data_IF_494914637508
#
_entry.id   IF_494914637508
#
_cell.length_a   1.000
_cell.length_b   1.000
_cell.length_c   1.000
_cell.angle_alpha   90.00
_cell.angle_beta   90.00
_cell.angle_gamma   90.00
#
_symmetry.space_group_name_H-M   'P 1'
#
loop_
_entity.id
_entity.type
_entity.pdbx_description
1 polymer ?
#
# COMPACT_ATOMS: atom_id res chain seq x y z
N UNK A 1 15.02 10.85 -21.12
CA UNK A 1 12.87 11.34 -21.20
C UNK A 1 12.25 9.64 -21.76
N UNK A 2 12.30 8.97 -21.07
CA UNK A 2 11.50 7.50 -21.05
C UNK A 2 9.63 8.04 -20.93
N UNK A 3 8.97 8.13 -22.08
CA UNK A 3 8.02 8.09 -22.24
C UNK A 3 7.72 6.38 -22.29
N UNK A 4 7.65 5.61 -21.32
CA UNK A 4 7.16 3.99 -21.10
C UNK A 4 5.82 4.16 -21.96
N UNK A 5 6.22 3.39 -23.00
CA UNK A 5 4.97 3.17 -24.21
C UNK A 5 3.78 2.88 -23.01
N UNK A 6 2.58 3.65 -22.91
CA UNK A 6 1.93 2.92 -21.70
C UNK A 6 1.67 1.72 -21.93
N UNK A 7 1.70 0.31 -20.98
CA UNK A 7 1.71 -0.48 -20.46
C UNK A 7 0.24 -1.33 -21.07
N UNK A 8 0.19 -2.15 -22.29
CA UNK A 8 -1.05 -2.78 -22.97
C UNK A 8 -2.33 -2.74 -21.46
N UNK A 9 -1.80 -2.99 -20.27
CA UNK A 9 -2.62 -2.92 -19.11
C UNK A 9 -3.11 -1.37 -18.92
N UNK A 10 -2.62 -0.37 -19.05
CA UNK A 10 -2.77 0.94 -18.62
C UNK A 10 -4.13 0.98 -19.85
N UNK A 11 -4.20 0.75 -21.41
CA UNK A 11 -4.66 1.00 -22.20
C UNK A 11 -6.10 0.31 -21.88
N UNK A 12 -6.22 -1.02 -21.57
CA UNK A 12 -7.21 -1.62 -21.16
C UNK A 12 -8.08 -1.26 -19.88
N UNK A 13 -7.19 -0.80 -18.90
CA UNK A 13 -7.70 0.12 -17.42
C UNK A 13 -8.51 1.25 -18.52
N UNK A 14 -7.58 2.24 -18.93
CA UNK A 14 -8.54 3.03 -19.56
C UNK A 14 -10.17 3.24 -19.96
N UNK A 15 -9.69 2.01 -21.13
CA UNK A 15 -11.14 1.64 -21.53
C UNK A 15 -11.91 1.16 -20.68
N UNK A 16 -11.75 0.35 -19.75
CA UNK A 16 -12.68 -0.41 -18.59
C UNK A 16 -13.16 0.87 -17.70
N UNK A 17 -12.36 2.10 -17.50
CA UNK A 17 -13.10 3.53 -16.76
C UNK A 17 -13.61 4.25 -17.65
N UNK A 18 -13.60 3.94 -19.18
CA UNK A 18 -14.73 4.89 -19.69
C UNK A 18 -15.98 4.04 -19.98
N UNK A 19 -16.48 3.11 -19.77
CA UNK A 19 -16.91 2.23 -19.47
C UNK A 19 -18.24 2.34 -18.52
N UNK A 20 -17.76 3.17 -17.44
CA UNK A 20 -18.71 3.53 -16.28
C UNK A 20 -19.12 4.70 -16.56
N UNK A 21 -20.27 4.84 -15.75
CA UNK A 21 -20.57 6.09 -15.53
C UNK A 21 -20.11 7.36 -14.61
N UNK A 22 -19.96 8.58 -14.72
CA UNK A 22 -19.51 9.64 -13.91
C UNK A 22 -19.38 9.64 -12.78
N UNK A 23 -20.45 9.10 -12.05
CA UNK A 23 -20.72 8.61 -10.33
C UNK A 23 -19.44 7.45 -10.13
N UNK A 24 -19.72 6.69 -11.00
CA UNK A 24 -18.56 5.55 -10.92
C UNK A 24 -17.29 5.47 -11.16
N UNK A 25 -17.21 6.39 -11.65
CA UNK A 25 -15.89 7.51 -12.42
C UNK A 25 -15.29 7.80 -10.89
N UNK A 26 -15.80 8.44 -10.50
CA UNK A 26 -15.54 9.67 -8.93
C UNK A 26 -15.46 8.35 -7.86
N UNK A 27 -16.48 7.69 -7.62
CA UNK A 27 -16.30 6.81 -6.61
C UNK A 27 -15.33 5.94 -6.42
N UNK A 28 -14.45 5.33 -7.60
CA UNK A 28 -13.39 4.84 -8.08
C UNK A 28 -11.73 6.09 -7.91
N UNK A 29 -12.12 7.13 -8.92
CA UNK A 29 -11.10 7.86 -8.37
C UNK A 29 -10.54 8.35 -6.69
N UNK A 30 -11.59 8.53 -5.98
CA UNK A 30 -11.45 8.30 -4.52
C UNK A 30 -11.37 7.49 -3.79
N UNK A 31 -11.52 6.06 -3.78
CA UNK A 31 -11.16 5.10 -3.84
C UNK A 31 -9.50 4.73 -4.04
N UNK A 32 -9.09 5.07 -5.36
CA UNK A 32 -7.94 4.93 -5.77
C UNK A 32 -6.78 5.59 -4.47
N UNK A 33 -7.39 7.39 -4.75
CA UNK A 33 -6.78 7.81 -3.69
C UNK A 33 -6.97 7.77 -2.74
N UNK A 34 -8.05 7.49 -1.60
CA UNK A 34 -7.25 6.74 -0.22
C UNK A 34 -6.94 6.05 -0.36
N UNK A 35 -6.31 4.59 -1.09
CA UNK A 35 -5.73 3.57 -0.72
C UNK A 35 -4.01 3.90 -1.33
N UNK A 36 -4.35 5.00 -1.93
CA UNK A 36 -2.44 5.35 -2.09
C UNK A 36 -2.22 6.34 -0.48
N UNK A 37 -2.92 7.52 -0.23
CA UNK A 37 -2.83 7.69 1.18
C UNK A 37 -2.45 6.91 2.47
N UNK A 38 -3.11 5.59 2.30
CA UNK A 38 -3.45 5.24 3.81
C UNK A 38 -1.73 4.68 3.57
N UNK A 39 -1.52 3.74 1.95
CA UNK A 39 -0.42 2.92 1.78
C UNK A 39 1.04 4.00 1.93
N UNK A 40 1.03 5.10 2.02
CA UNK A 40 2.11 6.48 1.58
C UNK A 40 2.08 6.34 3.61
N UNK A 41 0.88 6.67 4.17
CA UNK A 41 0.70 6.86 5.79
C UNK A 41 1.25 5.93 6.30
N UNK A 42 1.37 4.00 6.04
CA UNK A 42 1.65 3.06 6.44
C UNK A 42 3.13 3.14 5.89
N UNK A 43 3.57 3.32 5.05
CA UNK A 43 5.22 3.34 4.88
C UNK A 43 5.44 4.33 5.59
N UNK A 44 5.24 5.27 6.19
CA UNK A 44 5.71 6.38 6.84
C UNK A 44 5.87 6.15 8.18
N UNK A 45 4.73 5.17 8.92
CA UNK A 45 4.86 4.57 9.78
C UNK A 45 5.99 3.37 9.89
N UNK A 46 5.88 2.74 9.19
CA UNK A 46 7.10 1.51 9.13
C UNK A 46 8.48 2.36 8.86
N UNK A 47 8.66 3.70 8.69
CA UNK A 47 9.73 4.15 8.64
C UNK A 47 10.07 5.17 10.01
N UNK A 48 9.40 5.56 10.88
CA UNK A 48 9.03 5.40 11.91
C UNK A 48 9.90 4.99 13.15
N UNK A 49 11.05 5.94 13.20
CA UNK A 49 12.25 4.82 14.35
C UNK A 49 11.53 4.39 15.82
N UNK A 50 10.39 5.33 16.25
CA UNK A 50 10.26 4.73 17.35
C UNK A 50 9.26 3.85 17.49
N UNK A 51 8.68 3.41 16.16
CA UNK A 51 7.83 2.02 15.62
C UNK A 51 8.84 0.92 15.34
N UNK A 52 9.99 1.66 14.87
CA UNK A 52 11.25 0.66 14.43
C UNK A 52 11.56 0.09 16.08
N UNK A 53 11.72 1.06 16.76
CA UNK A 53 12.05 0.71 18.14
C UNK A 53 11.60 -0.28 18.73
N UNK A 54 10.73 -0.03 18.97
CA UNK A 54 9.27 -0.83 19.89
C UNK A 54 9.14 -2.28 19.11
N UNK A 55 8.58 -2.53 17.50
CA UNK A 55 8.94 -3.68 17.19
C UNK A 55 10.36 -4.51 17.50
N UNK A 56 11.42 -3.76 17.17
CA UNK A 56 12.56 -4.58 17.76
C UNK A 56 12.43 -5.09 19.56
N UNK A 57 12.10 -4.12 20.20
CA UNK A 57 12.12 -4.93 21.71
C UNK A 57 11.01 -5.86 21.88
N UNK A 58 9.82 -5.94 21.06
CA UNK A 58 9.09 -7.04 20.97
C UNK A 58 9.17 -8.21 20.10
N UNK A 59 10.41 -7.58 19.17
CA UNK A 59 10.65 -8.92 18.89
C UNK A 59 12.02 -9.92 20.04
N UNK A 60 12.83 -8.76 20.60
CA UNK A 60 13.56 -9.58 21.61
C UNK A 60 12.62 -10.11 22.73
N UNK A 61 11.84 -9.63 22.96
CA UNK A 61 10.70 -10.05 23.97
C UNK A 61 10.18 -11.44 23.73
N UNK A 62 9.74 -11.89 22.51
CA UNK A 62 8.91 -12.88 21.91
C UNK A 62 10.36 -13.71 21.56
N UNK A 63 11.17 -13.72 21.20
CA UNK A 63 12.68 -14.50 20.67
C UNK A 63 13.12 -15.55 22.09
N UNK A 64 12.91 -14.90 23.35
CA UNK A 64 13.02 -15.91 24.01
C UNK A 64 12.19 -16.97 24.73
N UNK A 65 11.04 -16.60 23.90
CA UNK A 65 9.33 -17.59 24.05
C UNK A 65 10.11 -18.61 23.43
N UNK A 66 10.43 -18.49 22.11
CA UNK A 66 10.78 -19.39 21.01
C UNK A 66 11.42 -20.96 21.74
N UNK A 67 12.45 -21.00 22.62
CA UNK A 67 13.61 -22.14 22.89
C UNK A 67 13.27 -22.28 24.09
N UNK A 68 12.04 -22.31 24.73
CA UNK A 68 11.73 -23.03 25.97
C UNK A 68 10.30 -24.14 25.37
N UNK A 69 9.82 -24.49 24.82
CA UNK A 69 8.67 -24.94 24.04
C UNK A 69 8.91 -25.96 22.99
N UNK A 70 9.33 -27.18 22.95
CA UNK A 70 9.26 -28.65 23.03
C UNK A 70 10.33 -29.21 23.53
#
# INVERSE_FOLDING_TARGET
MLIKEKSSNLKVIAKSIDALNLTEQLWLLEHIAHQIRIKNELAAMAQDPQIQAELSQIQQEFAVTDFDGL
#
